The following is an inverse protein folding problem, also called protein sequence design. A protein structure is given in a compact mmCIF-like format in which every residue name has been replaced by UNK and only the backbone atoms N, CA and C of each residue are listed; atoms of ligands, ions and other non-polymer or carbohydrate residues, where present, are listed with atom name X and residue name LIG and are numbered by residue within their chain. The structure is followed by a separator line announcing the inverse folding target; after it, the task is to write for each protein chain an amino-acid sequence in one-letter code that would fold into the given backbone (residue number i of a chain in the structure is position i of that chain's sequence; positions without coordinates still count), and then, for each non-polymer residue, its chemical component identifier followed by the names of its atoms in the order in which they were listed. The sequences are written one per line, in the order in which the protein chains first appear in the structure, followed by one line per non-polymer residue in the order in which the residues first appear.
data_IF_164627583526
#
_entry.id   IF_164627583526
#
_cell.length_a   1.000
_cell.length_b   1.000
_cell.length_c   1.000
_cell.angle_alpha   90.00
_cell.angle_beta   90.00
_cell.angle_gamma   90.00
#
_symmetry.space_group_name_H-M   'P 1'
#
loop_
_entity.id
_entity.type
_entity.pdbx_description
1 polymer ?
#
# COMPACT_ATOMS: atom_id res chain seq x y z
N UNK A 1 -12.76 81.80 -2.93
CA UNK A 1 -11.75 80.73 -3.40
C UNK A 1 -11.26 79.21 -2.50
N UNK A 2 -11.94 79.66 -0.77
CA UNK A 2 -11.27 79.20 0.25
C UNK A 2 -12.19 77.29 -0.11
N UNK A 3 -13.22 77.50 0.06
CA UNK A 3 -13.71 76.07 -0.45
C UNK A 3 -13.02 74.96 -1.19
N UNK A 4 -12.49 75.47 -2.37
CA UNK A 4 -11.70 75.13 -3.61
C UNK A 4 -10.66 74.35 -3.26
N UNK A 5 -9.67 75.13 -1.89
CA UNK A 5 -8.48 74.70 -1.32
C UNK A 5 -8.67 73.57 -0.48
N UNK A 6 -9.88 73.44 0.13
CA UNK A 6 -10.17 72.21 1.18
C UNK A 6 -10.50 71.05 0.59
N UNK A 7 -11.25 70.67 -0.77
CA UNK A 7 -11.68 69.93 -1.41
C UNK A 7 -9.92 69.60 -1.93
N UNK A 8 -9.61 70.33 -2.65
CA UNK A 8 -8.05 69.40 -3.06
C UNK A 8 -7.15 68.99 -1.82
N UNK A 9 -7.31 69.85 -0.49
CA UNK A 9 -6.48 68.59 0.33
C UNK A 9 -7.19 67.79 0.99
N UNK A 10 -8.56 67.53 1.18
CA UNK A 10 -9.48 66.49 1.47
C UNK A 10 -8.74 65.13 -0.18
N UNK A 11 -8.56 65.51 -1.21
CA UNK A 11 -8.63 64.73 -2.15
C UNK A 11 -7.00 64.07 -1.83
N UNK A 12 -6.19 65.16 -2.17
CA UNK A 12 -5.12 64.58 -1.67
C UNK A 12 -4.64 63.85 -0.34
N UNK A 13 -5.64 64.00 0.91
CA UNK A 13 -5.28 63.17 2.07
C UNK A 13 -6.04 61.92 1.89
N UNK A 14 -6.94 62.03 1.14
CA UNK A 14 -7.62 60.70 0.49
C UNK A 14 -6.75 59.67 -0.16
N UNK A 15 -6.40 60.42 -1.39
CA UNK A 15 -4.87 59.51 -2.32
C UNK A 15 -3.67 59.11 -1.20
N UNK A 16 -3.30 60.07 -0.22
CA UNK A 16 -1.98 59.66 0.60
C UNK A 16 -2.42 58.26 0.98
N UNK A 17 -3.41 58.10 1.89
CA UNK A 17 -3.98 57.15 2.48
C UNK A 17 -4.07 56.45 2.10
N UNK A 18 -5.34 56.11 0.63
CA UNK A 18 -5.07 54.85 -0.11
C UNK A 18 -3.66 54.13 -0.84
N UNK A 19 -2.97 54.90 -1.35
CA UNK A 19 -1.48 54.78 -1.38
C UNK A 19 -0.63 54.00 -0.57
N UNK A 20 -0.63 54.51 0.70
CA UNK A 20 -0.13 54.06 1.99
C UNK A 20 -0.60 52.61 2.29
N UNK A 21 -1.85 52.70 2.30
CA UNK A 21 -2.41 51.40 2.35
C UNK A 21 -2.31 50.19 1.58
N UNK A 22 -1.98 50.46 0.28
CA UNK A 22 -1.72 49.70 -1.16
C UNK A 22 -0.18 49.30 -0.62
N UNK A 23 0.61 50.27 -0.37
CA UNK A 23 1.98 50.05 0.18
C UNK A 23 2.21 48.94 1.60
N UNK A 24 1.53 48.75 2.38
CA UNK A 24 1.37 48.35 3.59
C UNK A 24 0.64 46.89 2.94
N UNK A 25 -0.46 46.98 2.01
CA UNK A 25 -1.24 45.73 1.71
C UNK A 25 0.00 45.03 1.00
N UNK A 26 0.51 45.41 -0.05
CA UNK A 26 1.94 45.04 -1.31
C UNK A 26 2.79 44.68 -0.19
N UNK A 27 3.21 45.36 0.73
CA UNK A 27 4.73 44.55 1.72
C UNK A 27 4.16 43.56 2.46
N UNK A 28 3.13 43.27 2.79
CA UNK A 28 1.90 42.77 3.81
C UNK A 28 1.96 41.15 2.57
N UNK A 29 1.70 41.06 1.97
CA UNK A 29 1.80 39.67 0.77
C UNK A 29 2.86 39.52 0.71
N UNK A 30 3.68 39.88 0.10
CA UNK A 30 5.14 40.14 -0.67
C UNK A 30 6.30 39.33 1.03
N UNK A 31 5.61 39.66 1.80
CA UNK A 31 6.27 39.06 3.50
C UNK A 31 5.58 38.20 3.76
N UNK A 32 4.21 37.96 3.88
CA UNK A 32 4.01 36.61 4.13
C UNK A 32 4.32 35.69 3.01
N UNK A 33 4.47 35.85 1.76
CA UNK A 33 4.86 34.68 1.18
C UNK A 33 6.24 34.92 1.10
N UNK A 34 7.08 35.12 1.69
CA UNK A 34 8.49 35.16 2.41
C UNK A 34 8.44 34.43 3.78
N UNK A 35 7.77 34.74 4.33
CA UNK A 35 7.79 33.76 6.17
C UNK A 35 6.89 32.14 5.41
N UNK A 36 5.76 32.45 4.49
CA UNK A 36 5.17 30.76 4.08
C UNK A 36 6.65 30.05 3.36
N UNK A 37 7.51 30.75 2.44
CA UNK A 37 8.50 30.52 1.84
C UNK A 37 10.05 30.00 2.65
N UNK A 38 9.60 30.42 3.79
CA UNK A 38 10.86 29.73 4.68
C UNK A 38 10.37 28.15 5.25
N UNK A 39 9.51 27.84 4.55
CA UNK A 39 9.65 26.59 4.44
C UNK A 39 11.09 25.71 4.57
N UNK A 40 10.95 24.56 5.53
CA UNK A 40 11.70 23.94 6.22
C UNK A 40 12.22 23.23 5.00
N UNK A 41 14.25 23.73 4.88
CA UNK A 41 14.79 23.51 3.37
C UNK A 41 14.88 22.15 3.84
N UNK A 42 13.83 21.08 2.78
CA UNK A 42 13.73 19.66 3.05
C UNK A 42 14.94 19.09 2.10
N UNK A 43 16.13 18.04 2.49
CA UNK A 43 17.19 18.15 2.04
C UNK A 43 16.16 17.43 0.60
N UNK A 44 15.66 17.26 0.52
CA UNK A 44 14.91 15.84 -1.31
C UNK A 44 13.35 15.94 -0.88
N UNK A 45 13.14 15.66 -1.73
CA UNK A 45 11.49 15.41 -1.86
C UNK A 45 11.36 14.66 -2.63
N UNK A 46 10.70 13.19 -1.91
CA UNK A 46 10.10 11.92 -2.43
C UNK A 46 8.73 11.93 -2.70
N UNK A 47 8.32 10.93 -3.46
CA UNK A 47 7.26 10.96 -3.75
C UNK A 47 6.71 9.17 -3.56
N UNK A 48 5.64 9.28 -2.92
CA UNK A 48 4.83 7.49 -2.23
C UNK A 48 3.51 7.68 -3.14
N UNK A 49 3.87 7.06 -4.06
CA UNK A 49 2.42 6.51 -5.00
C UNK A 49 2.04 5.45 -4.98
N UNK A 50 0.76 5.54 -4.00
CA UNK A 50 -0.02 4.68 -3.77
C UNK A 50 -1.03 3.51 -4.50
N UNK A 51 -1.50 2.43 -4.41
CA UNK A 51 -2.48 1.88 -5.13
C UNK A 51 -3.99 3.03 -4.61
N UNK A 52 -4.64 2.95 -3.83
CA UNK A 52 -5.63 4.28 -3.34
C UNK A 52 -5.60 4.53 -2.47
N UNK A 53 -6.43 6.03 -1.88
CA UNK A 53 -6.34 6.74 -1.24
C UNK A 53 -6.74 6.34 0.70
N UNK A 54 -7.33 5.21 1.00
CA UNK A 54 -8.71 5.38 1.60
C UNK A 54 -8.06 4.16 2.55
N UNK A 55 -7.24 3.20 1.58
CA UNK A 55 -6.68 1.72 2.08
C UNK A 55 -6.13 1.56 3.22
N UNK A 56 -6.38 0.82 4.76
CA UNK A 56 -5.53 1.09 5.60
C UNK A 56 -4.04 0.53 5.93
N UNK A 57 -4.08 -0.88 4.96
CA UNK A 57 -2.47 -1.31 4.67
C UNK A 57 -1.45 -0.06 3.73
N UNK A 58 -2.26 0.34 2.92
CA UNK A 58 -1.54 1.85 2.20
C UNK A 58 -0.95 3.15 3.19
N UNK A 59 -2.08 3.21 4.78
CA UNK A 59 -1.50 3.70 5.22
C UNK A 59 -0.77 3.91 6.37
N UNK A 60 -0.66 2.48 6.60
CA UNK A 60 0.35 1.70 7.54
C UNK A 60 1.83 1.79 6.90
N UNK A 61 2.11 1.69 5.28
CA UNK A 61 3.37 2.18 4.48
C UNK A 61 3.42 3.70 4.38
N UNK A 62 2.35 4.45 4.46
CA UNK A 62 2.54 6.25 4.43
C UNK A 62 3.46 6.57 5.87
N UNK A 63 2.66 5.83 6.69
CA UNK A 63 3.24 5.42 8.19
C UNK A 63 4.63 5.53 8.62
N UNK A 64 4.93 4.36 8.17
CA UNK A 64 6.67 4.08 7.98
C UNK A 64 7.44 5.11 7.40
N UNK A 65 6.98 5.14 6.16
CA UNK A 65 7.62 6.48 5.27
C UNK A 65 7.63 8.08 5.68
N UNK A 66 7.12 8.33 6.44
CA UNK A 66 6.62 9.41 6.63
C UNK A 66 8.04 9.70 8.40
N UNK A 67 7.65 8.88 9.37
CA UNK A 67 8.43 8.68 10.53
C UNK A 67 9.78 8.55 9.77
N UNK A 68 9.91 7.96 9.03
CA UNK A 68 11.77 7.95 8.34
C UNK A 68 11.79 9.22 7.73
N UNK A 69 11.22 9.77 6.62
CA UNK A 69 11.18 10.54 6.08
C UNK A 69 11.67 12.30 7.01
N UNK A 70 10.63 12.24 7.81
CA UNK A 70 10.76 13.37 9.07
C UNK A 70 12.48 13.08 10.25
N UNK A 71 12.87 11.92 9.77
CA UNK A 71 14.10 11.61 10.97
C UNK A 71 15.07 12.19 10.26
N UNK A 72 15.26 12.07 8.62
CA UNK A 72 16.29 12.55 7.45
C UNK A 72 15.90 13.87 6.76
N UNK A 73 15.07 14.76 7.50
CA UNK A 73 14.43 15.88 7.08
C UNK A 73 14.46 15.80 4.87
N UNK A 74 13.32 14.79 5.01
CA UNK A 74 13.29 15.17 3.64
C UNK A 74 11.19 14.90 3.40
N UNK A 75 11.32 15.81 2.25
CA UNK A 75 9.26 15.90 2.25
C UNK A 75 8.98 14.75 1.39
N UNK A 76 8.18 14.36 2.15
CA UNK A 76 7.43 12.96 1.59
C UNK A 76 6.18 13.35 1.29
N UNK A 77 5.68 13.61 -0.08
CA UNK A 77 4.31 13.59 -0.98
C UNK A 77 3.88 12.16 -1.26
N UNK A 78 2.63 12.28 -0.56
CA UNK A 78 1.82 10.81 -0.97
C UNK A 78 0.55 10.94 -1.62
N UNK A 79 0.65 10.69 -2.49
CA UNK A 79 -0.71 10.68 -3.47
C UNK A 79 -0.80 8.65 -4.17
N UNK A 80 -2.20 8.76 -4.49
CA UNK A 80 -3.23 7.70 -5.03
C UNK A 80 -4.45 7.76 -5.30
N UNK A 81 -4.70 7.10 -5.94
CA UNK A 81 -6.17 7.37 -6.90
C UNK A 81 -7.38 7.56 -5.51
N UNK A 82 -8.23 7.74 -5.96
CA UNK A 82 -9.59 7.49 -4.82
C UNK A 82 -10.49 6.07 -4.74
N UNK A 83 -9.97 5.19 -5.59
CA UNK A 83 -9.94 3.88 -5.96
C UNK A 83 -9.08 3.12 -6.58
N UNK A 84 -8.39 1.81 -6.14
CA UNK A 84 -7.61 1.23 -7.32
C UNK A 84 -8.01 1.30 -8.74
N UNK A 85 -7.35 2.00 -9.24
CA UNK A 85 -7.55 2.71 -11.03
C UNK A 85 -5.80 2.67 -11.32
N UNK A 86 -5.31 1.38 -11.67
CA UNK A 86 -3.93 1.41 -12.76
C UNK A 86 -4.01 2.63 -13.39
N UNK A 87 -4.87 3.15 -14.60
CA UNK A 87 -4.59 4.54 -15.07
C UNK A 87 -4.65 5.54 -14.65
N UNK A 88 -4.74 6.00 -13.43
CA UNK A 88 -4.64 7.09 -12.73
C UNK A 88 -3.59 6.82 -11.72
N UNK A 89 -3.05 5.50 -10.85
CA UNK A 89 -2.06 5.55 -10.56
C UNK A 89 -0.64 6.08 -11.64
N UNK A 90 -0.63 5.44 -13.04
CA UNK A 90 0.11 5.28 -13.94
C UNK A 90 0.49 7.14 -14.07
N UNK A 91 -0.96 8.14 -14.17
CA UNK A 91 -1.08 9.28 -14.70
C UNK A 91 -0.32 10.15 -13.25
N UNK A 92 -0.40 10.02 -12.29
CA UNK A 92 0.54 10.00 -10.92
C UNK A 92 1.54 9.88 -10.92
N UNK A 93 2.18 8.63 -11.49
CA UNK A 93 3.51 8.49 -11.44
C UNK A 93 4.16 9.26 -12.56
N UNK A 94 3.61 9.93 -14.05
CA UNK A 94 3.99 10.20 -14.86
C UNK A 94 3.96 11.65 -14.18
N UNK A 95 3.03 12.29 -13.42
CA UNK A 95 2.95 13.81 -13.27
C UNK A 95 4.11 13.82 -12.09
N UNK A 96 4.23 13.10 -10.99
CA UNK A 96 5.68 13.31 -9.93
C UNK A 96 6.97 13.21 -10.56
N UNK A 97 6.94 12.44 -11.85
CA UNK A 97 8.49 12.32 -12.98
C UNK A 97 8.15 13.91 -13.62
N UNK A 98 7.46 14.70 -14.19
CA UNK A 98 7.02 16.15 -14.79
C UNK A 98 7.74 17.26 -13.50
N UNK A 99 7.18 16.81 -12.04
CA UNK A 99 7.21 17.61 -10.83
C UNK A 99 8.47 17.37 -10.50
N UNK A 100 9.53 16.10 -11.27
CA UNK A 100 10.95 16.49 -11.13
C UNK A 100 11.32 16.42 -9.78
N UNK A 101 10.47 15.17 -8.85
CA UNK A 101 10.88 14.77 -7.05
C UNK A 101 12.25 14.28 -7.56
N UNK A 102 13.01 14.37 -6.14
CA UNK A 102 14.17 13.82 -6.36
C UNK A 102 14.44 12.33 -6.23
N UNK A 103 13.37 11.40 -5.76
CA UNK A 103 13.25 10.05 -5.76
C UNK A 103 11.65 9.66 -6.15
N UNK A 104 10.98 8.31 -6.06
CA UNK A 104 9.73 7.82 -6.18
C UNK A 104 9.66 6.64 -5.70
N UNK A 105 8.86 6.15 -4.75
CA UNK A 105 8.33 4.97 -4.38
C UNK A 105 6.47 4.99 -4.95
N UNK A 106 6.57 3.84 -5.31
CA UNK A 106 5.65 3.51 -6.05
C UNK A 106 4.85 1.80 -6.27
N UNK A 107 3.88 1.73 -5.99
CA UNK A 107 3.79 0.14 -6.15
C UNK A 107 3.83 0.01 -7.64
N UNK A 108 4.37 -1.28 -7.79
CA UNK A 108 4.62 -1.79 -9.17
C UNK A 108 3.22 -2.22 -9.76
N UNK A 109 3.10 -2.03 -11.25
CA UNK A 109 2.15 -2.23 -12.08
C UNK A 109 1.83 -2.93 -13.31
N UNK A 110 1.78 -4.20 -13.20
CA UNK A 110 1.84 -5.36 -14.77
C UNK A 110 1.77 -4.58 -16.20
N UNK A 111 2.83 -4.27 -17.01
CA UNK A 111 2.22 -3.91 -18.27
C UNK A 111 3.38 -2.58 -18.62
N UNK A 112 3.57 -2.75 -20.20
CA UNK A 112 4.47 -1.85 -20.59
C UNK A 112 4.60 -0.28 -20.43
N UNK A 113 3.37 0.20 -20.02
CA UNK A 113 3.21 1.58 -19.65
C UNK A 113 4.01 2.15 -18.17
N UNK A 114 3.99 1.08 -17.17
CA UNK A 114 4.12 1.26 -15.80
C UNK A 114 6.44 1.19 -16.13
N UNK A 115 6.91 0.38 -17.06
CA UNK A 115 8.25 -0.16 -17.54
C UNK A 115 8.44 1.01 -18.55
N UNK A 116 7.95 1.66 -19.17
CA UNK A 116 8.18 2.94 -20.04
C UNK A 116 8.20 4.16 -19.10
N UNK A 117 7.84 4.43 -17.98
CA UNK A 117 7.36 5.18 -17.12
C UNK A 117 8.51 5.53 -16.38
N UNK A 118 8.76 4.04 -15.67
CA UNK A 118 10.49 3.81 -14.73
C UNK A 118 11.68 4.41 -15.64
N UNK A 119 11.50 3.97 -16.96
CA UNK A 119 12.88 4.26 -17.97
C UNK A 119 13.05 5.86 -18.09
N UNK A 120 11.64 6.90 -18.23
CA UNK A 120 11.65 7.58 -18.03
C UNK A 120 11.66 8.77 -17.09
N UNK A 121 11.31 7.98 -15.96
CA UNK A 121 12.02 8.72 -14.60
C UNK A 121 13.55 8.30 -14.64
N UNK A 122 14.31 7.27 -14.58
CA UNK A 122 15.92 6.65 -15.18
C UNK A 122 16.64 7.61 -16.08
N UNK A 123 15.79 8.16 -17.42
CA UNK A 123 16.25 9.23 -18.29
C UNK A 123 16.58 10.69 -17.11
N UNK A 124 15.67 10.80 -16.85
CA UNK A 124 15.56 12.25 -15.50
C UNK A 124 16.15 12.13 -14.50
N UNK A 125 17.13 11.24 -14.20
CA UNK A 125 18.32 10.57 -13.02
C UNK A 125 17.00 10.75 -11.77
N UNK A 126 15.92 10.15 -11.70
CA UNK A 126 15.05 10.08 -10.39
C UNK A 126 14.84 8.49 -10.23
N UNK A 127 15.58 8.11 -9.50
CA UNK A 127 15.33 7.26 -8.74
C UNK A 127 14.29 6.54 -8.57
N UNK A 128 13.73 5.04 -8.67
CA UNK A 128 12.00 4.83 -8.47
C UNK A 128 12.70 3.25 -7.36
N UNK A 129 11.91 3.28 -6.56
CA UNK A 129 11.51 1.94 -5.78
C UNK A 129 10.36 1.52 -5.73
N UNK A 130 10.09 -0.02 -6.33
CA UNK A 130 9.29 -0.36 -6.13
C UNK A 130 8.62 -1.10 -4.73
N UNK A 131 7.24 -0.67 -4.40
CA UNK A 131 7.38 -1.46 -2.71
C UNK A 131 5.98 -2.26 -3.20
N UNK A 132 5.75 -2.87 -1.93
CA UNK A 132 4.75 -4.10 -2.34
C UNK A 132 4.68 -4.74 -3.23
N UNK A 133 4.59 -4.67 -4.49
CA UNK A 133 4.09 -5.70 -5.38
C UNK A 133 5.26 -5.10 -6.53
N UNK A 134 6.45 -6.18 -7.21
CA UNK A 134 6.91 -5.88 -8.08
C UNK A 134 7.79 -5.99 -9.47
N UNK A 135 8.14 -4.82 -10.32
CA UNK A 135 7.96 -5.04 -11.76
C UNK A 135 9.28 -5.63 -12.24
N UNK A 136 9.54 -6.62 -12.00
CA UNK A 136 11.38 -7.17 -12.38
C UNK A 136 11.76 -6.85 -13.87
N UNK A 137 10.92 -6.73 -14.39
CA UNK A 137 11.76 -5.95 -16.09
C UNK A 137 11.78 -4.66 -15.91
N UNK A 138 11.21 -3.97 -15.24
CA UNK A 138 11.59 -2.60 -15.09
C UNK A 138 13.13 -2.22 -14.41
N UNK A 139 13.45 -0.87 -14.72
CA UNK A 139 14.83 -0.42 -14.67
C UNK A 139 14.47 -0.18 -13.38
N UNK A 140 13.62 -0.21 -12.34
CA UNK A 140 13.85 0.41 -10.83
C UNK A 140 14.92 -0.18 -10.72
N UNK A 141 15.03 0.59 -9.18
CA UNK A 141 16.61 0.54 -8.48
C UNK A 141 16.31 -0.49 -7.16
N UNK A 142 15.37 -0.86 -6.67
CA UNK A 142 15.01 -1.55 -5.67
C UNK A 142 13.71 -2.42 -5.38
N UNK A 143 13.38 -2.89 -5.19
CA UNK A 143 12.02 -4.06 -4.77
C UNK A 143 12.16 -3.72 -3.20
N UNK A 144 11.36 -2.68 -2.97
CA UNK A 144 10.84 -3.31 -1.16
C UNK A 144 9.64 -3.96 -0.49
N UNK A 145 9.30 -5.02 -0.04
CA UNK A 145 8.23 -5.40 0.41
C UNK A 145 8.54 -7.43 0.80
N UNK A 146 7.19 -7.83 0.88
CA UNK A 146 7.30 -9.42 0.73
C UNK A 146 7.60 -10.05 -0.38
N UNK A 147 8.38 -11.08 0.12
CA UNK A 147 8.48 -12.25 -0.96
C UNK A 147 7.15 -12.86 -1.12
N UNK A 148 6.41 -12.58 -2.13
CA UNK A 148 4.88 -12.81 -2.26
C UNK A 148 4.62 -14.25 -2.53
N UNK A 149 5.92 -14.84 -3.35
CA UNK A 149 6.06 -16.40 -3.51
C UNK A 149 6.16 -17.10 -2.19
N UNK A 150 7.02 -16.29 -1.39
CA UNK A 150 7.36 -17.50 0.12
C UNK A 150 5.78 -16.80 0.46
N UNK A 151 5.47 -16.03 0.78
CA UNK A 151 4.09 -15.87 1.22
C UNK A 151 3.38 -16.82 1.23
N UNK A 152 2.91 -16.87 0.00
CA UNK A 152 1.80 -17.98 -0.55
C UNK A 152 2.62 -19.62 -0.45
N UNK A 153 3.89 -19.81 -0.26
CA UNK A 153 4.34 -21.20 0.57
C UNK A 153 4.12 -21.31 1.75
N UNK A 154 3.78 -19.86 2.47
CA UNK A 154 3.56 -20.08 3.87
C UNK A 154 2.16 -20.41 4.11
N UNK A 155 0.94 -19.85 3.32
CA UNK A 155 -0.32 -19.78 3.66
C UNK A 155 -0.69 -21.81 3.25
N UNK A 156 0.18 -22.24 1.88
CA UNK A 156 -0.12 -23.63 2.18
C UNK A 156 0.78 -24.87 3.13
N UNK A 157 1.72 -24.07 3.85
CA UNK A 157 2.33 -24.96 4.71
C UNK A 157 1.61 -24.95 6.05
N UNK A 158 0.89 -23.53 6.13
CA UNK A 158 -0.05 -23.50 7.46
C UNK A 158 -1.27 -25.09 7.17
N UNK A 159 -1.75 -24.74 6.43
CA UNK A 159 -2.47 -26.35 5.63
C UNK A 159 -2.21 -27.62 6.05
N UNK A 160 -0.75 -27.52 5.44
CA UNK A 160 -0.06 -29.20 5.18
C UNK A 160 -0.12 -29.33 7.09
N UNK A 161 0.34 -28.31 7.75
CA UNK A 161 0.84 -28.95 9.02
C UNK A 161 -0.49 -29.33 9.95
N UNK A 162 -1.54 -28.08 9.99
CA UNK A 162 -2.60 -28.34 10.97
C UNK A 162 -3.84 -28.97 10.44
N UNK A 163 -3.82 -29.22 9.51
CA UNK A 163 -5.09 -30.01 8.68
C UNK A 163 -4.89 -31.94 8.74
N UNK A 164 -5.59 -32.85 8.75
CA UNK A 164 -5.33 -33.64 8.35
C UNK A 164 -6.83 -34.47 7.07
N UNK A 165 -6.28 -36.10 6.61
CA UNK A 165 -7.29 -36.45 5.62
C UNK A 165 -7.04 -35.59 4.00
N UNK A 166 -8.01 -35.74 3.93
CA UNK A 166 -8.01 -34.89 2.25
C UNK A 166 -8.81 -33.85 2.28
N UNK A 167 -8.21 -32.71 1.46
CA UNK A 167 -8.34 -31.55 1.65
C UNK A 167 -8.55 -30.70 0.15
N UNK A 168 -9.65 -30.00 0.27
CA UNK A 168 -10.27 -29.51 -1.11
C UNK A 168 -9.94 -27.74 -0.16
N UNK A 169 -9.30 -27.13 -0.98
CA UNK A 169 -8.83 -26.06 -1.07
C UNK A 169 -9.28 -25.14 -1.87
N UNK A 170 -10.17 -24.02 -1.38
CA UNK A 170 -10.54 -22.75 -2.21
C UNK A 170 -10.21 -21.91 -1.94
N UNK A 171 -9.92 -20.54 -2.77
CA UNK A 171 -8.78 -19.34 -2.96
C UNK A 171 -9.53 -18.49 -3.42
N UNK A 172 -9.19 -17.51 -2.55
CA UNK A 172 -10.34 -16.19 -2.62
C UNK A 172 -9.25 -14.76 -2.87
N UNK A 173 -8.80 -14.48 -4.16
CA UNK A 173 -7.72 -13.44 -4.26
C UNK A 173 -8.02 -12.16 -4.56
N UNK A 174 -7.45 -11.32 -4.30
CA UNK A 174 -7.95 -9.74 -4.38
C UNK A 174 -8.01 -9.14 -5.60
N UNK A 175 -6.83 -9.40 -6.65
CA UNK A 175 -7.29 -9.08 -8.03
C UNK A 175 -6.52 -9.95 -9.07
N UNK A 176 -6.60 -10.69 -10.01
CA UNK A 176 -6.02 -11.75 -11.22
C UNK A 176 -4.83 -10.93 -11.51
N UNK A 177 -5.01 -9.71 -11.92
CA UNK A 177 -4.18 -8.99 -12.58
C UNK A 177 -2.91 -8.17 -11.80
N UNK A 178 -2.97 -8.52 -10.64
CA UNK A 178 -2.50 -7.69 -9.81
C UNK A 178 -1.02 -9.00 -9.42
N UNK A 179 0.45 -8.36 -9.54
CA UNK A 179 1.86 -9.12 -9.40
C UNK A 179 1.39 -10.22 -8.42
N UNK A 180 1.25 -9.35 -7.42
CA UNK A 180 1.62 -10.18 -5.47
C UNK A 180 0.70 -11.12 -5.43
N UNK A 181 -0.59 -10.92 -5.91
CA UNK A 181 -1.46 -11.99 -5.90
C UNK A 181 -1.54 -13.07 -6.62
N UNK A 182 -0.71 -13.21 -8.09
CA UNK A 182 -0.15 -14.12 -8.76
C UNK A 182 0.70 -14.87 -8.35
N UNK A 183 1.81 -14.36 -7.59
CA UNK A 183 3.46 -14.71 -7.34
C UNK A 183 2.53 -15.40 -5.59
N UNK A 184 1.53 -15.04 -4.68
CA UNK A 184 1.05 -15.71 -3.36
C UNK A 184 0.40 -16.78 -3.65
N UNK A 185 -0.17 -16.97 -4.91
CA UNK A 185 -1.07 -18.18 -5.37
C UNK A 185 0.21 -19.40 -6.21
N UNK A 186 0.93 -18.65 -6.67
CA UNK A 186 1.76 -19.46 -7.58
C UNK A 186 3.15 -20.32 -6.38
N UNK A 187 3.12 -19.14 -5.24
CA UNK A 187 4.06 -20.00 -3.74
C UNK A 187 2.51 -21.04 -3.50
N UNK A 188 1.53 -20.68 -2.98
CA UNK A 188 0.67 -22.10 -2.91
C UNK A 188 0.50 -22.95 -3.05
N UNK A 189 0.18 -22.86 -4.47
CA UNK A 189 0.34 -23.88 -5.81
C UNK A 189 1.70 -24.71 -5.82
N UNK A 190 2.77 -24.23 -5.82
CA UNK A 190 4.27 -24.84 -5.25
C UNK A 190 4.47 -25.70 -4.26
N UNK A 191 4.15 -25.69 -2.74
CA UNK A 191 3.92 -26.10 -1.66
C UNK A 191 3.00 -26.94 -1.45
N UNK A 192 1.97 -27.24 -2.51
CA UNK A 192 0.99 -28.00 -2.25
C UNK A 192 1.37 -29.17 -3.47
N UNK A 193 1.83 -28.71 -4.45
CA UNK A 193 2.16 -29.48 -5.41
C UNK A 193 2.80 -30.85 -5.46
N UNK A 194 1.49 -31.92 -5.57
CA UNK A 194 2.68 -33.06 -5.78
C UNK A 194 1.93 -33.81 -4.07
N UNK A 195 1.66 -33.30 -3.44
CA UNK A 195 0.95 -34.08 -2.27
C UNK A 195 -0.49 -34.74 -2.59
N UNK A 196 -0.57 -35.92 -2.51
CA UNK A 196 -1.93 -36.50 -2.98
C UNK A 196 -3.22 -36.15 -2.09
N UNK A 197 -2.86 -35.39 -0.68
CA UNK A 197 -4.05 -35.10 -0.13
C UNK A 197 -4.95 -34.03 -0.26
N UNK A 198 -4.62 -32.86 -1.09
CA UNK A 198 -5.02 -31.47 -1.17
C UNK A 198 -4.91 -31.18 -2.39
N UNK A 199 -6.22 -30.89 -2.54
CA UNK A 199 -6.81 -30.58 -3.86
C UNK A 199 -6.89 -29.02 -4.29
N UNK A 200 -6.47 -28.03 -4.47
CA UNK A 200 -7.03 -26.71 -5.37
C UNK A 200 -8.56 -26.79 -5.96
N UNK A 201 -9.56 -26.73 -6.00
CA UNK A 201 -10.79 -26.57 -6.22
C UNK A 201 -11.28 -25.96 -7.22
N UNK A 202 -10.94 -24.61 -6.84
CA UNK A 202 -11.36 -23.11 -7.14
C UNK A 202 -10.18 -22.04 -6.46
N UNK A 203 -10.35 -20.93 -7.37
CA UNK A 203 -10.08 -19.72 -7.35
C UNK A 203 -11.25 -18.72 -8.03
N UNK A 204 -11.39 -17.99 -6.78
CA UNK A 204 -12.58 -16.39 -7.26
C UNK A 204 -11.79 -15.24 -6.72
N UNK A 205 -12.10 -14.05 -7.56
CA UNK A 205 -11.57 -12.42 -7.10
C UNK A 205 -12.43 -12.18 -6.45
N UNK A 206 -11.93 -11.22 -5.16
CA UNK A 206 -12.29 -10.46 -3.97
C UNK A 206 -12.49 -9.36 -4.32
N UNK A 207 -12.35 -8.69 -5.51
CA UNK A 207 -11.99 -7.00 -5.85
C UNK A 207 -11.36 -6.24 -4.63
N UNK A 208 -10.33 -6.88 -3.98
CA UNK A 208 -10.28 -6.11 -2.09
C UNK A 208 -11.09 -5.44 -1.88
N UNK A 209 -12.53 -6.14 -1.72
CA UNK A 209 -13.41 -5.34 -0.68
C UNK A 209 -14.00 -7.03 -0.15
N UNK A 210 -14.13 -6.15 1.19
CA UNK A 210 -15.04 -7.65 1.84
C UNK A 210 -16.34 -8.40 1.75
N UNK A 211 -17.23 -7.24 0.93
CA UNK A 211 -17.98 -7.74 0.27
C UNK A 211 -18.16 -8.24 -0.91
N UNK A 212 -16.94 -8.59 -1.44
CA UNK A 212 -16.65 -8.76 -2.78
C UNK A 212 -15.59 -10.18 -2.35
N UNK A 213 -15.29 -10.77 -1.18
CA UNK A 213 -14.99 -11.78 -0.46
C UNK A 213 -15.91 -12.60 -0.06
N UNK A 214 -16.76 -11.90 0.94
CA UNK A 214 -18.10 -12.40 0.96
C UNK A 214 -18.69 -13.41 -0.18
N UNK A 215 -19.07 -12.71 -1.47
CA UNK A 215 -19.76 -13.21 -2.60
C UNK A 215 -18.85 -14.25 -3.00
N UNK A 216 -17.26 -14.10 -3.43
CA UNK A 216 -16.31 -15.23 -3.42
C UNK A 216 -16.48 -16.28 -2.85
N UNK A 217 -16.55 -16.50 -1.31
CA UNK A 217 -16.68 -17.64 -0.72
C UNK A 217 -18.11 -18.21 -0.84
N UNK A 218 -19.44 -17.43 -0.98
CA UNK A 218 -20.53 -18.05 -1.64
C UNK A 218 -20.18 -18.78 -2.66
N UNK A 219 -19.64 -18.20 -3.74
CA UNK A 219 -19.54 -18.79 -5.29
C UNK A 219 -19.04 -20.06 -4.97
N UNK A 220 -17.53 -20.39 -4.19
CA UNK A 220 -16.74 -21.39 -3.81
C UNK A 220 -17.65 -22.49 -3.38
N UNK A 221 -18.17 -22.31 -2.27
CA UNK A 221 -18.82 -23.08 -1.26
C UNK A 221 -20.06 -23.89 -2.02
N UNK A 222 -20.23 -23.43 -2.75
CA UNK A 222 -21.74 -23.32 -3.65
C UNK A 222 -21.01 -24.40 -5.03
N UNK A 223 -20.21 -23.98 -5.91
CA UNK A 223 -19.89 -24.65 -6.92
C UNK A 223 -18.92 -25.70 -6.11
N UNK A 224 -18.67 -25.68 -5.10
CA UNK A 224 -17.46 -27.01 -4.38
C UNK A 224 -17.36 -27.15 -3.18
N UNK A 225 -18.98 -27.75 -3.08
CA UNK A 225 -19.49 -28.13 -1.44
C UNK A 225 -18.53 -28.61 -0.74
N UNK A 226 -17.60 -29.61 -1.25
CA UNK A 226 -16.40 -30.58 -0.64
C UNK A 226 -15.51 -29.62 0.19
N UNK A 227 -15.51 -28.29 -0.02
CA UNK A 227 -14.22 -27.72 0.31
C UNK A 227 -14.14 -27.61 1.58
N UNK A 228 -13.01 -27.59 2.03
CA UNK A 228 -12.23 -27.88 3.08
C UNK A 228 -11.66 -26.85 4.04
N UNK A 229 -10.60 -26.64 3.14
CA UNK A 229 -10.13 -25.61 3.32
C UNK A 229 -10.00 -23.70 2.28
N UNK A 230 -10.03 -23.09 3.10
CA UNK A 230 -10.34 -21.57 2.28
C UNK A 230 -8.89 -21.05 2.43
N UNK A 231 -8.36 -20.25 1.65
CA UNK A 231 -7.15 -19.40 1.23
C UNK A 231 -7.61 -17.90 1.21
N UNK A 232 -7.50 -16.67 1.65
CA UNK A 232 -7.50 -15.35 1.15
C UNK A 232 -6.36 -14.98 1.01
N UNK A 233 -5.65 -14.27 0.08
CA UNK A 233 -4.53 -13.72 -0.26
C UNK A 233 -4.22 -12.33 -0.05
N UNK A 234 -5.48 -11.35 -0.13
CA UNK A 234 -5.33 -10.22 0.52
C UNK A 234 -5.92 -9.78 1.90
N UNK A 235 -5.89 -8.74 2.47
CA UNK A 235 -6.14 -8.09 3.95
C UNK A 235 -7.90 -8.33 4.05
N UNK A 236 -8.92 -7.95 3.31
CA UNK A 236 -10.16 -8.52 3.31
C UNK A 236 -10.93 -9.31 2.78
N UNK A 237 -9.82 -10.39 2.49
CA UNK A 237 -11.05 -12.25 2.18
C UNK A 237 -10.80 -12.61 3.35
N UNK A 238 -10.01 -12.70 4.26
CA UNK A 238 -9.97 -13.10 5.66
C UNK A 238 -11.25 -13.18 6.10
N UNK A 239 -11.76 -11.96 6.26
CA UNK A 239 -13.40 -11.11 6.95
C UNK A 239 -14.04 -11.69 6.16
N UNK A 240 -14.48 -11.82 4.81
CA UNK A 240 -15.29 -11.96 3.95
C UNK A 240 -15.77 -13.34 3.23
N UNK A 241 -14.12 -14.42 3.65
CA UNK A 241 -14.33 -16.02 3.93
C UNK A 241 -15.24 -15.90 5.18
N UNK A 242 -15.32 -15.60 6.74
CA UNK A 242 -15.52 -15.94 7.49
C UNK A 242 -17.42 -15.67 7.45
N UNK A 243 -18.02 -14.41 6.86
CA UNK A 243 -18.95 -14.05 6.63
C UNK A 243 -19.53 -14.88 5.59
N UNK A 244 -18.95 -15.56 4.45
CA UNK A 244 -19.75 -16.00 3.44
C UNK A 244 -19.92 -16.95 3.99
N UNK A 245 -19.27 -18.00 4.32
CA UNK A 245 -19.02 -19.30 5.06
C UNK A 245 -19.97 -19.36 6.55
N UNK A 246 -20.55 -18.52 7.11
CA UNK A 246 -21.81 -18.25 8.43
C UNK A 246 -22.85 -18.44 7.69
N UNK A 247 -22.90 -17.24 6.52
CA UNK A 247 -24.05 -16.98 5.59
C UNK A 247 -24.81 -18.39 5.30
N UNK A 248 -23.45 -19.19 4.34
CA UNK A 248 -24.33 -20.63 3.81
C UNK A 248 -23.96 -21.57 4.54
N UNK A 249 -23.10 -22.24 5.50
CA UNK A 249 -22.80 -23.28 5.86
C UNK A 249 -22.10 -23.00 6.90
N UNK A 250 -22.88 -22.67 8.31
CA UNK A 250 -22.19 -21.97 9.36
C UNK A 250 -22.10 -23.32 10.34
N UNK A 251 -22.56 -24.67 10.17
CA UNK A 251 -21.66 -25.80 10.76
C UNK A 251 -20.86 -26.71 10.17
N UNK A 252 -20.32 -25.79 9.04
CA UNK A 252 -18.81 -26.46 8.20
C UNK A 252 -17.98 -25.96 8.72
N UNK A 253 -17.00 -27.06 9.31
CA UNK A 253 -15.79 -26.79 9.79
C UNK A 253 -14.58 -26.48 8.35
N UNK A 254 -14.05 -25.35 8.38
CA UNK A 254 -13.01 -25.05 7.41
C UNK A 254 -11.87 -24.59 7.82
N UNK A 255 -10.96 -24.50 7.48
CA UNK A 255 -9.84 -24.62 7.89
C UNK A 255 -9.36 -23.09 6.71
N UNK A 256 -9.43 -22.18 7.55
CA UNK A 256 -9.03 -20.32 7.08
C UNK A 256 -7.79 -20.05 7.46
N UNK A 257 -7.20 -20.02 6.12
CA UNK A 257 -5.96 -19.07 6.09
C UNK A 257 -6.49 -17.87 5.43
N UNK A 258 -5.42 -16.54 6.28
CA UNK A 258 -6.10 -15.13 6.28
C UNK A 258 -4.46 -14.69 5.50
N UNK A 259 -4.63 -13.22 4.90
CA UNK A 259 -3.35 -12.57 5.08
C UNK A 259 -3.79 -11.27 5.74
N UNK A 260 -2.37 -10.45 6.05
CA UNK A 260 -2.16 -9.16 6.77
C UNK A 260 -2.67 -9.68 8.27
N UNK A 261 -2.06 -8.28 8.95
CA UNK A 261 -2.69 -8.12 10.66
C UNK A 261 -3.95 -6.69 11.07
N UNK A 262 -4.91 -6.95 9.84
CA UNK A 262 -5.76 -6.16 10.31
C UNK A 262 -6.35 -6.41 11.28
N UNK A 263 -6.59 -5.48 12.20
CA UNK A 263 -7.51 -5.99 13.83
C UNK A 263 -8.68 -6.83 13.67
N UNK A 264 -9.73 -6.90 12.60
CA UNK A 264 -11.17 -7.89 12.37
C UNK A 264 -10.05 -9.18 12.25
N UNK A 265 -9.49 -9.55 11.34
CA UNK A 265 -8.40 -10.64 11.35
C UNK A 265 -7.91 -11.43 12.72
N UNK A 266 -7.08 -10.47 13.28
CA UNK A 266 -6.18 -11.20 14.60
C UNK A 266 -7.63 -11.09 15.47
N UNK A 267 -9.07 -10.15 15.77
CA UNK A 267 -9.93 -10.83 16.65
C UNK A 267 -10.22 -12.22 16.06
N UNK A 268 -10.31 -12.23 14.73
CA UNK A 268 -11.09 -13.71 14.17
C UNK A 268 -10.24 -15.02 14.67
N UNK A 269 -8.61 -14.56 14.39
CA UNK A 269 -8.02 -15.61 14.87
C UNK A 269 -7.97 -16.33 16.45
N UNK A 270 -8.77 -14.82 17.17
CA UNK A 270 -8.76 -15.04 18.69
C UNK A 270 -10.02 -15.75 18.94
N UNK A 271 -10.84 -15.42 18.34
CA UNK A 271 -12.08 -16.22 18.29
C UNK A 271 -12.36 -17.36 17.51
N UNK A 272 -11.07 -17.83 17.16
CA UNK A 272 -11.26 -19.29 16.17
C UNK A 272 -11.81 -19.34 15.13
N UNK A 273 -11.97 -18.30 14.26
CA UNK A 273 -13.28 -18.36 12.85
C UNK A 273 -12.14 -18.70 12.01
N UNK A 274 -10.68 -17.65 12.31
CA UNK A 274 -9.90 -18.00 11.58
C UNK A 274 -8.22 -18.66 12.28
N UNK A 275 -7.80 -19.68 11.41
CA UNK A 275 -7.23 -20.44 11.79
C UNK A 275 -5.52 -19.63 12.21
N UNK A 276 -5.01 -19.33 11.03
CA UNK A 276 -3.67 -18.52 10.68
C UNK A 276 -4.02 -16.88 9.69
N UNK A 277 -3.11 -16.12 10.01
CA UNK A 277 -3.10 -15.58 8.82
C UNK A 277 -1.42 -15.24 8.37
N UNK A 278 -0.93 -15.02 7.31
CA UNK A 278 0.34 -14.19 6.68
C UNK A 278 0.70 -12.69 7.03
N UNK A 279 1.52 -12.49 8.14
CA UNK A 279 1.73 -11.22 8.45
C UNK A 279 2.25 -10.77 7.54
N UNK A 280 2.17 -9.26 7.33
CA UNK A 280 2.80 -8.45 6.43
C UNK A 280 3.70 -7.11 7.35
N UNK A 281 4.40 -6.68 6.78
CA UNK A 281 4.87 -5.58 7.91
C UNK A 281 5.24 -3.91 7.14
N UNK A 282 4.31 -3.18 6.81
CA UNK A 282 3.97 -2.48 5.47
C UNK A 282 4.47 -1.12 6.21
N UNK A 283 4.29 -1.16 7.83
CA UNK A 283 5.23 0.10 8.15
C UNK A 283 6.67 0.02 8.16
N UNK A 284 7.23 -1.57 7.99
CA UNK A 284 8.63 -1.52 7.72
C UNK A 284 8.82 -1.30 6.03
N UNK A 285 7.90 -2.03 5.22
CA UNK A 285 7.83 -1.67 3.99
C UNK A 285 8.40 0.22 3.55
N UNK A 286 7.69 1.11 4.23
CA UNK A 286 7.51 2.42 4.15
C UNK A 286 8.62 2.83 4.50
N UNK A 287 9.18 2.59 5.43
CA UNK A 287 10.36 2.97 5.99
C UNK A 287 11.71 2.50 5.27
N UNK A 288 11.76 1.41 4.81
CA UNK A 288 13.12 0.66 4.07
C UNK A 288 12.97 1.50 2.57
N UNK A 289 11.72 1.87 2.26
CA UNK A 289 11.21 2.33 0.88
C UNK A 289 12.24 3.77 1.09
N UNK A 290 11.87 4.27 2.00
CA UNK A 290 12.53 5.76 2.20
C UNK A 290 14.01 5.80 2.67
N UNK A 291 14.50 4.77 3.19
CA UNK A 291 15.80 4.47 3.26
C UNK A 291 16.52 4.06 2.09
N UNK A 292 16.01 3.39 1.27
CA UNK A 292 16.65 3.03 0.18
C UNK A 292 16.34 4.19 -1.03
N UNK A 293 15.54 4.95 -1.17
CA UNK A 293 16.23 6.13 -1.95
C UNK A 293 17.21 7.10 -1.55
N UNK A 294 17.44 7.28 -0.20
CA UNK A 294 18.26 8.02 0.56
C UNK A 294 20.09 7.36 0.34
N UNK A 295 19.87 6.17 0.19
CA UNK A 295 21.05 5.56 -0.26
C UNK A 295 21.40 5.46 -1.53
N UNK A 296 20.51 5.82 -2.33
CA UNK A 296 20.57 5.92 -4.00
C UNK A 296 20.72 7.34 -4.01
N UNK A 297 20.73 8.24 -3.26
CA UNK A 297 20.92 9.41 -3.59
C UNK A 297 22.62 9.39 -3.33
N UNK A 298 22.79 9.24 -2.13
CA UNK A 298 23.97 8.79 -1.81
C UNK A 298 25.46 8.48 -2.30
N UNK A 299 24.40 7.37 -3.19
CA UNK A 299 25.51 6.67 -4.11
C UNK A 299 25.97 5.18 -3.35
N UNK A 300 25.53 5.07 -2.62
CA UNK A 300 25.28 3.91 -1.74
C UNK A 300 25.01 2.51 -2.76
N UNK A 301 25.81 1.53 -2.70
CA UNK A 301 25.40 0.12 -3.05
C UNK A 301 24.24 -0.71 -2.42
N UNK A 302 22.81 -0.67 -3.21
CA UNK A 302 21.57 -1.01 -2.76
C UNK A 302 21.46 -3.07 -2.99
N UNK A 303 21.21 -3.34 -2.45
CA UNK A 303 20.22 -4.89 -2.72
C UNK A 303 19.12 -4.87 -3.84
N UNK A 304 19.08 -5.50 -4.58
CA UNK A 304 17.78 -5.22 -5.39
C UNK A 304 16.28 -5.87 -5.05
N UNK A 305 16.83 -6.61 -3.90
CA UNK A 305 15.38 -7.08 -3.10
C UNK A 305 15.79 -6.57 -1.95
N UNK A 306 14.83 -6.32 -1.57
CA UNK A 306 14.62 -5.65 -0.16
C UNK A 306 13.46 -6.66 0.40
N UNK A 307 13.20 -7.75 1.02
CA UNK A 307 12.24 -8.49 1.62
C UNK A 307 12.18 -7.72 3.17
N UNK A 308 10.84 -7.43 3.76
CA UNK A 308 10.54 -7.05 5.16
C UNK A 308 10.14 -8.83 5.62
N UNK A 309 10.10 -8.84 6.71
CA UNK A 309 9.60 -9.94 7.40
C UNK A 309 8.32 -10.66 6.81
N UNK A 310 7.99 -11.69 6.95
CA UNK A 310 6.34 -12.51 6.76
C UNK A 310 6.66 -13.46 8.11
N UNK A 311 5.89 -13.99 8.28
CA UNK A 311 5.45 -15.22 8.98
C UNK A 311 4.34 -15.80 8.81
N UNK A 312 3.80 -16.93 9.76
CA UNK A 312 2.33 -17.35 10.43
C UNK A 312 1.73 -16.34 11.74
N UNK A 313 1.17 -16.27 11.35
CA UNK A 313 0.23 -16.09 12.48
C UNK A 313 -0.87 -16.36 13.25
N UNK A 314 -0.86 -17.51 13.89
CA UNK A 314 -2.09 -18.16 14.27
C UNK A 314 -2.22 -17.67 15.73
N UNK A 315 -3.34 -18.69 16.55
CA UNK A 315 -3.48 -18.15 17.82
C UNK A 315 -2.44 -18.89 18.81
N UNK A 316 -1.70 -19.66 18.45
CA UNK A 316 -0.75 -19.82 19.72
C UNK A 316 0.66 -18.34 19.70
N UNK A 317 0.47 -17.85 18.81
CA UNK A 317 1.74 -16.91 18.66
C UNK A 317 1.28 -15.63 18.89
N UNK A 318 0.26 -15.47 18.25
CA UNK A 318 -0.70 -14.37 18.10
C UNK A 318 -0.50 -13.13 19.66
N UNK A 319 -0.48 -13.84 21.06
CA UNK A 319 -0.35 -13.22 22.08
C UNK A 319 0.95 -12.52 22.25
N UNK A 320 2.43 -13.02 21.68
CA UNK A 320 3.60 -12.22 21.19
C UNK A 320 3.49 -11.28 20.37
N UNK A 321 2.78 -11.56 19.24
CA UNK A 321 2.54 -10.12 18.26
C UNK A 321 1.94 -8.83 18.96
N UNK A 322 0.92 -9.45 19.76
CA UNK A 322 -0.26 -7.88 20.52
C UNK A 322 0.93 -7.41 21.65
N UNK A 323 2.11 -7.86 21.97
CA UNK A 323 2.82 -7.64 22.89
C UNK A 323 3.88 -6.74 22.18
N UNK A 324 4.22 -6.77 21.29
CA UNK A 324 5.22 -6.15 19.85
C UNK A 324 6.75 -6.88 20.90
N UNK A 325 6.51 -8.44 20.91
CA UNK A 325 7.40 -8.99 20.91
C UNK A 325 7.84 -9.66 19.45
N UNK A 326 8.85 -9.59 18.39
CA UNK A 326 9.18 -9.90 17.62
C UNK A 326 9.15 -11.61 17.21
#
# INVERSE_FOLDING_TARGET
MHRRRYFYGAAILLFLTSFIGMLIYGYKTFYIEKELAASEEYRYHFALIAEETDNEYWRLIEEGARKEAAKQNVYLEYVAPQRADNDELLKLFDRMIAAKVDGIIVQGIDGRRFVDLVHKATERRIPVVTVDTDVKSSERKAYVGTDNHHAGELAGKSILENTEGEQFVGIVTGRFDAINQQERIAGLKHILEGNPRIQIVGVKESGITEIGATQATYSLLKEYPQITALVGTSALDGIGMVEGLEEIAPDKDVYITAFDLIPETLDAIEEGKIQATIAQFPEEMGKESVTSLLRLQEKDLLENLIYTETGIIDKDNLPALREGQP
#
